data_IF_823462203973
#
_entry.id   IF_823462203973
#
_cell.length_a   1.000
_cell.length_b   1.000
_cell.length_c   1.000
_cell.angle_alpha   90.00
_cell.angle_beta   90.00
_cell.angle_gamma   90.00
#
_symmetry.space_group_name_H-M   'P 1'
#
loop_
_entity.id
_entity.type
_entity.pdbx_description
1 polymer ?
#
# COMPACT_ATOMS: atom_id res chain seq x y z
N UNK A 1 -21.30 19.54 7.84
CA UNK A 1 -21.06 20.44 9.40
C UNK A 1 -21.44 21.75 9.08
N UNK A 2 -20.65 22.22 8.24
CA UNK A 2 -20.58 23.57 7.85
C UNK A 2 -22.07 24.17 7.31
N UNK A 3 -22.91 23.19 6.87
CA UNK A 3 -24.36 23.10 5.95
C UNK A 3 -25.53 22.79 6.80
N UNK A 4 -24.87 22.51 8.21
CA UNK A 4 -26.30 22.08 8.82
C UNK A 4 -26.61 20.02 8.79
N UNK A 5 -25.87 19.63 7.79
CA UNK A 5 -25.70 17.83 7.71
C UNK A 5 -25.50 17.57 9.17
N UNK A 6 -25.85 16.55 9.53
CA UNK A 6 -25.62 15.49 10.66
C UNK A 6 -24.69 14.72 9.71
N UNK A 7 -23.08 14.48 10.18
CA UNK A 7 -22.09 13.46 9.87
C UNK A 7 -22.42 11.83 10.82
N UNK A 8 -22.48 11.08 10.18
CA UNK A 8 -22.54 9.89 11.11
C UNK A 8 -21.30 9.32 10.22
N UNK A 9 -19.53 9.14 11.08
CA UNK A 9 -18.60 8.61 10.68
C UNK A 9 -18.90 7.15 10.45
N UNK A 10 -18.27 6.10 9.43
CA UNK A 10 -17.99 5.15 9.41
C UNK A 10 -16.79 4.23 9.02
N UNK A 11 -16.54 3.36 9.94
CA UNK A 11 -15.09 2.16 10.00
C UNK A 11 -15.28 1.74 8.29
N UNK A 12 -14.37 1.81 8.09
CA UNK A 12 -13.64 0.95 6.86
C UNK A 12 -12.43 -0.36 7.50
N UNK A 13 -13.10 -1.32 6.63
CA UNK A 13 -12.29 -2.51 6.95
C UNK A 13 -11.59 -3.12 6.03
N UNK A 14 -10.80 -4.05 5.84
CA UNK A 14 -9.99 -4.50 4.11
C UNK A 14 -11.27 -5.00 3.20
N UNK A 15 -12.09 -4.76 3.56
CA UNK A 15 -13.39 -5.10 2.13
C UNK A 15 -14.08 -3.35 1.64
N UNK A 16 -13.69 -2.33 2.86
CA UNK A 16 -14.23 -1.20 2.49
C UNK A 16 -14.78 -0.52 3.60
N UNK A 17 -15.64 0.21 2.92
CA UNK A 17 -17.08 0.71 3.89
C UNK A 17 -17.70 -0.17 5.00
N UNK A 18 -17.91 -0.47 6.07
CA UNK A 18 -18.66 -1.20 6.97
C UNK A 18 -20.13 -0.77 6.82
N UNK A 19 -21.04 -1.61 5.90
CA UNK A 19 -22.22 -2.00 5.73
C UNK A 19 -22.82 -2.22 7.21
N UNK A 20 -22.85 -1.07 8.18
CA UNK A 20 -23.90 -1.67 9.59
C UNK A 20 -24.90 -1.23 9.84
N UNK A 21 -25.45 -1.24 11.03
CA UNK A 21 -27.23 -0.44 12.00
C UNK A 21 -26.80 0.97 11.45
N UNK A 22 -25.32 1.66 11.80
CA UNK A 22 -25.06 2.87 11.89
C UNK A 22 -25.87 3.76 10.18
N UNK A 23 -25.80 2.56 9.42
CA UNK A 23 -26.23 3.34 7.82
C UNK A 23 -27.92 3.66 7.95
N UNK A 24 -28.60 3.01 9.55
CA UNK A 24 -30.25 2.85 9.38
C UNK A 24 -30.35 4.39 9.28
N UNK A 25 -30.12 5.11 9.78
CA UNK A 25 -30.17 6.63 10.22
C UNK A 25 -29.89 7.61 9.22
N UNK A 26 -29.37 6.91 8.33
CA UNK A 26 -28.83 7.69 7.34
C UNK A 26 -29.68 8.31 5.96
N UNK A 27 -29.39 9.53 5.57
CA UNK A 27 -30.19 9.75 3.74
C UNK A 27 -29.44 9.01 2.82
N UNK A 28 -28.07 9.54 2.75
CA UNK A 28 -27.19 9.48 2.31
C UNK A 28 -25.53 8.75 2.64
N UNK A 29 -25.08 8.46 1.86
CA UNK A 29 -23.84 7.73 2.14
C UNK A 29 -22.72 7.97 1.09
N UNK A 30 -21.92 8.85 1.58
CA UNK A 30 -20.21 9.35 0.62
C UNK A 30 -19.35 7.84 0.67
N UNK A 31 -19.06 7.50 -0.35
CA UNK A 31 -17.96 6.50 -0.25
C UNK A 31 -17.53 7.01 -1.94
N UNK A 32 -15.63 5.77 -1.36
CA UNK A 32 -14.88 6.13 -2.80
C UNK A 32 -14.35 4.28 -2.84
N UNK A 33 -15.42 3.66 -3.45
CA UNK A 33 -15.54 2.48 -3.42
C UNK A 33 -14.33 1.02 -4.25
N UNK A 34 -13.80 1.95 -5.47
CA UNK A 34 -13.22 1.47 -6.13
C UNK A 34 -11.81 1.39 -5.96
N UNK A 35 -10.96 2.87 -4.70
CA UNK A 35 -9.85 3.25 -4.28
C UNK A 35 -9.95 4.06 -2.94
N UNK A 36 -10.41 3.48 -1.82
CA UNK A 36 -11.38 4.15 -0.71
C UNK A 36 -9.92 5.34 -0.36
N UNK A 37 -10.03 6.30 -0.85
CA UNK A 37 -9.37 7.29 0.45
C UNK A 37 -9.44 7.74 1.78
N UNK A 38 -8.13 7.83 2.53
CA UNK A 38 -7.10 7.47 2.13
C UNK A 38 -6.37 6.14 2.09
N UNK A 39 -7.15 5.28 2.17
CA UNK A 39 -6.34 3.67 2.76
C UNK A 39 -6.03 3.02 1.58
N UNK A 40 -6.28 3.05 0.30
CA UNK A 40 -6.42 2.36 -0.67
C UNK A 40 -7.15 1.21 -1.23
N UNK A 41 -7.97 0.62 -0.26
CA UNK A 41 -8.64 -0.51 0.16
C UNK A 41 -9.88 -0.26 -1.06
N UNK A 42 -9.86 -1.40 -1.38
CA UNK A 42 -10.91 -1.38 -2.28
C UNK A 42 -11.88 -2.30 -1.74
N UNK A 43 -13.16 -1.90 -2.26
CA UNK A 43 -14.57 -2.44 -1.52
C UNK A 43 -15.28 -3.52 -2.52
N UNK A 44 -15.12 -4.63 -1.91
CA UNK A 44 -15.28 -6.38 -2.65
C UNK A 44 -17.17 -6.15 -3.35
N UNK A 45 -16.91 -6.90 -4.12
CA UNK A 45 -18.28 -7.13 -4.09
C UNK A 45 -19.78 -7.61 -3.65
N UNK A 46 -19.03 -7.83 -2.67
CA UNK A 46 -20.01 -8.50 -1.98
C UNK A 46 -20.67 -7.57 -0.90
N UNK A 47 -19.44 -6.66 -0.69
CA UNK A 47 -19.57 -5.04 0.31
C UNK A 47 -20.30 -4.35 -0.70
N UNK A 48 -20.05 -4.07 -1.64
CA UNK A 48 -20.99 -3.80 -2.43
C UNK A 48 -22.49 -3.38 -2.98
N UNK A 49 -22.47 -4.96 -2.81
CA UNK A 49 -23.97 -5.41 -3.14
C UNK A 49 -24.90 -5.57 -1.73
N UNK A 50 -24.01 -5.82 -0.98
CA UNK A 50 -24.84 -5.20 0.38
C UNK A 50 -24.67 -3.60 1.04
N UNK A 51 -24.71 -2.76 0.30
CA UNK A 51 -24.40 -1.69 0.52
C UNK A 51 -26.00 -1.18 -0.31
N UNK A 52 -25.82 -1.74 -1.70
CA UNK A 52 -27.07 -1.60 -2.71
C UNK A 52 -27.96 -1.95 -1.64
N UNK A 53 -28.38 -3.08 -1.37
CA UNK A 53 -29.27 -3.44 -0.61
C UNK A 53 -29.94 -2.98 0.53
N UNK A 54 -28.83 -2.67 1.13
CA UNK A 54 -29.54 -1.82 2.22
C UNK A 54 -29.52 -0.26 2.00
N UNK A 55 -29.38 0.56 0.80
CA UNK A 55 -29.83 2.06 0.33
C UNK A 55 -31.41 1.70 -0.04
N UNK A 56 -31.27 0.58 -0.33
CA UNK A 56 -33.37 -0.01 -1.38
C UNK A 56 -33.64 -0.17 -0.11
N UNK A 57 -33.46 -1.16 0.97
CA UNK A 57 -33.74 -1.03 2.17
C UNK A 57 -34.68 0.12 2.78
N UNK A 58 -33.63 1.08 2.86
CA UNK A 58 -33.87 2.48 3.87
C UNK A 58 -33.83 3.62 3.12
N UNK A 59 -34.32 3.96 1.73
CA UNK A 59 -34.66 4.54 1.14
C UNK A 59 -33.11 5.83 0.84
N UNK A 60 -32.00 5.14 0.92
CA UNK A 60 -30.65 6.02 0.90
C UNK A 60 -30.67 6.29 -0.60
N UNK A 61 -29.85 7.30 -0.57
CA UNK A 61 -28.74 7.59 -1.87
C UNK A 61 -27.39 7.27 -1.54
N UNK A 62 -26.29 7.19 -2.41
CA UNK A 62 -24.96 6.55 -2.58
C UNK A 62 -24.25 7.64 -3.29
N UNK A 63 -23.54 8.50 -2.95
CA UNK A 63 -22.53 9.24 -3.76
C UNK A 63 -21.54 8.42 -4.08
N UNK A 64 -21.01 7.82 -5.02
CA UNK A 64 -19.68 7.08 -5.42
C UNK A 64 -19.09 7.95 -6.25
N UNK A 65 -17.68 8.59 -5.23
CA UNK A 65 -17.11 9.09 -5.35
C UNK A 65 -15.93 8.37 -6.12
N UNK A 66 -15.16 8.53 -7.39
CA UNK A 66 -14.29 7.54 -7.93
C UNK A 66 -13.33 8.56 -8.41
N UNK A 67 -12.67 9.05 -7.72
CA UNK A 67 -11.40 10.35 -7.83
C UNK A 67 -9.68 9.74 -8.62
N UNK A 68 -9.63 7.93 -8.97
CA UNK A 68 -8.70 7.45 -8.59
C UNK A 68 -8.73 6.92 -10.10
N UNK A 69 -10.23 6.95 -10.81
CA UNK A 69 -10.31 6.04 -12.20
C UNK A 69 -9.17 5.69 -13.34
N UNK A 70 -8.40 6.26 -12.91
CA UNK A 70 -7.24 5.49 -13.76
C UNK A 70 -6.06 4.70 -12.95
N UNK A 71 -6.91 4.22 -11.62
CA UNK A 71 -6.12 2.97 -10.72
C UNK A 71 -7.07 1.20 -11.14
N UNK A 72 -8.69 1.98 -12.00
CA UNK A 72 -9.08 0.48 -12.54
C UNK A 72 -8.35 -0.02 -14.03
N UNK A 73 -7.49 0.44 -14.28
CA UNK A 73 -6.70 -0.05 -15.67
C UNK A 73 -5.60 -0.84 -14.90
N UNK A 74 -5.14 -0.42 -13.65
CA UNK A 74 -3.55 -1.48 -12.90
C UNK A 74 -4.17 -3.16 -12.79
N UNK A 75 -5.71 -2.99 -12.23
CA UNK A 75 -5.91 -4.41 -11.75
C UNK A 75 -7.45 -4.45 -12.05
N UNK A 76 -7.92 -6.06 -11.88
CA UNK A 76 -9.56 -6.37 -12.31
C UNK A 76 -10.32 -6.03 -11.23
N UNK A 77 -10.73 -4.51 -11.89
CA UNK A 77 -11.40 -3.78 -10.75
C UNK A 77 -12.56 -4.20 -10.66
N UNK A 78 -13.54 -4.15 -9.56
CA UNK A 78 -14.89 -4.43 -9.73
C UNK A 78 -15.82 -3.30 -10.03
N UNK A 79 -16.80 -3.72 -10.80
CA UNK A 79 -17.71 -2.75 -11.61
C UNK A 79 -18.56 -1.67 -10.59
N UNK A 80 -17.99 -0.44 -10.75
CA UNK A 80 -18.72 0.77 -10.48
C UNK A 80 -20.26 0.55 -9.44
N UNK A 81 -19.87 0.74 -8.56
CA UNK A 81 -21.63 0.40 -7.59
C UNK A 81 -22.55 1.11 -8.75
N UNK A 82 -22.93 2.64 -9.48
CA UNK A 82 -23.77 3.02 -10.57
C UNK A 82 -24.15 1.29 -11.32
N UNK A 83 -23.14 0.90 -11.93
CA UNK A 83 -22.99 -0.15 -12.71
C UNK A 83 -24.17 -1.55 -12.76
N UNK A 84 -23.88 -1.37 -10.88
CA UNK A 84 -24.72 -2.33 -10.83
C UNK A 84 -26.47 -1.95 -9.89
N UNK A 85 -26.35 -0.70 -9.56
CA UNK A 85 -27.72 -0.14 -9.22
C UNK A 85 -28.88 -0.53 -10.09
N UNK A 86 -29.61 -0.64 -9.73
CA UNK A 86 -30.97 -1.07 -10.39
C UNK A 86 -31.92 -0.25 -10.05
N UNK A 87 -31.97 1.09 -8.73
CA UNK A 87 -32.69 1.36 -8.10
C UNK A 87 -32.77 2.74 -8.43
N UNK A 88 -32.01 3.44 -9.21
CA UNK A 88 -31.52 4.62 -9.67
C UNK A 88 -31.07 5.67 -8.16
N UNK A 89 -30.32 4.82 -7.14
CA UNK A 89 -30.27 5.12 -5.98
C UNK A 89 -28.48 5.78 -6.19
N UNK A 90 -27.85 4.86 -6.95
CA UNK A 90 -25.83 5.90 -6.88
C UNK A 90 -26.38 7.21 -7.88
N UNK A 91 -25.11 8.36 -7.31
CA UNK A 91 -24.99 9.42 -7.97
C UNK A 91 -23.43 8.96 -8.04
N UNK A 92 -22.82 9.11 -9.64
CA UNK A 92 -21.80 8.70 -9.99
C UNK A 92 -20.68 9.86 -10.03
N UNK A 93 -19.75 10.10 -9.11
CA UNK A 93 -18.88 11.29 -9.37
C UNK A 93 -17.90 11.30 -9.94
N UNK A 94 -17.23 11.84 -10.78
CA UNK A 94 -15.66 11.74 -11.15
C UNK A 94 -15.05 12.89 -11.98
N UNK A 95 -13.96 12.50 -12.15
CA UNK A 95 -12.84 14.27 -12.37
C UNK A 95 -11.82 13.63 -13.31
N UNK A 96 -11.98 14.25 -14.70
CA UNK A 96 -10.90 14.23 -15.49
C UNK A 96 -9.82 14.66 -15.44
N UNK A 97 -9.38 15.65 -14.41
CA UNK A 97 -8.45 17.09 -13.79
C UNK A 97 -7.41 16.08 -13.32
N UNK A 98 -7.42 14.66 -12.54
CA UNK A 98 -6.56 14.31 -12.51
C UNK A 98 -5.39 13.59 -13.04
N UNK A 99 -6.17 13.19 -14.03
CA UNK A 99 -5.56 12.23 -15.61
C UNK A 99 -5.19 13.39 -16.19
N UNK A 100 -5.76 14.56 -16.66
CA UNK A 100 -5.35 15.35 -18.20
C UNK A 100 -4.86 16.90 -17.28
N UNK A 101 -5.14 16.98 -16.25
CA UNK A 101 -4.41 17.93 -16.12
C UNK A 101 -5.10 19.01 -14.85
N UNK A 102 -4.68 19.41 -13.72
CA UNK A 102 -5.25 20.20 -12.51
C UNK A 102 -5.96 20.98 -12.95
N UNK A 103 -5.30 21.81 -14.19
CA UNK A 103 -5.97 23.28 -14.36
C UNK A 103 -7.45 22.70 -15.34
N UNK A 104 -7.92 21.94 -15.63
CA UNK A 104 -8.67 21.50 -16.71
C UNK A 104 -10.07 21.59 -15.84
N UNK A 105 -9.91 21.77 -14.55
CA UNK A 105 -11.28 21.85 -13.73
C UNK A 105 -12.31 21.11 -14.83
N UNK A 106 -12.44 19.94 -15.00
CA UNK A 106 -13.44 19.01 -15.42
C UNK A 106 -13.84 18.29 -14.85
N UNK A 107 -15.09 17.75 -14.32
CA UNK A 107 -15.32 16.28 -13.76
C UNK A 107 -17.31 16.27 -14.15
N UNK A 108 -17.53 14.92 -13.92
CA UNK A 108 -19.21 14.64 -14.74
C UNK A 108 -19.88 14.26 -13.49
N UNK A 109 -20.99 13.57 -13.46
CA UNK A 109 -21.85 13.57 -12.33
C UNK A 109 -22.64 12.18 -13.53
N UNK A 110 -22.50 11.12 -12.93
CA UNK A 110 -23.88 10.21 -14.08
C UNK A 110 -25.10 9.46 -12.51
N UNK A 111 -26.18 10.28 -12.90
CA UNK A 111 -27.28 10.06 -11.76
C UNK A 111 -28.44 10.12 -12.93
N UNK A 112 -29.54 9.36 -11.60
CA UNK A 112 -30.94 9.86 -12.55
C UNK A 112 -31.52 11.08 -13.30
N UNK A 113 -32.23 10.96 -14.08
CA UNK A 113 -32.62 11.94 -14.66
C UNK A 113 -32.87 13.21 -13.99
N UNK A 114 -33.46 13.37 -12.95
CA UNK A 114 -34.44 13.89 -12.01
C UNK A 114 -32.85 15.07 -11.08
N UNK A 115 -31.93 14.14 -10.92
CA UNK A 115 -30.66 14.64 -10.16
C UNK A 115 -30.20 15.35 -11.29
N UNK A 116 -29.65 15.15 -11.97
CA UNK A 116 -29.22 15.79 -13.44
C UNK A 116 -29.92 17.31 -13.61
N UNK A 117 -31.17 17.21 -13.72
CA UNK A 117 -32.08 18.49 -13.77
C UNK A 117 -31.83 19.39 -12.53
N UNK A 118 -31.62 18.84 -11.38
CA UNK A 118 -31.73 19.71 -10.06
C UNK A 118 -30.34 20.39 -9.52
N UNK A 119 -29.49 19.46 -10.03
CA UNK A 119 -28.16 19.72 -10.51
C UNK A 119 -27.56 20.76 -11.39
N UNK A 120 -28.14 20.50 -12.42
CA UNK A 120 -28.45 21.35 -13.36
C UNK A 120 -28.58 23.25 -12.90
N UNK A 121 -30.16 22.89 -12.37
CA UNK A 121 -30.64 24.22 -11.65
C UNK A 121 -29.51 24.72 -10.29
N UNK A 122 -29.27 23.85 -9.86
CA UNK A 122 -27.77 24.40 -8.65
C UNK A 122 -26.67 25.09 -8.98
N UNK A 123 -26.15 24.57 -10.06
CA UNK A 123 -25.11 24.98 -11.10
C UNK A 123 -25.29 26.31 -11.31
N UNK A 124 -26.29 26.42 -11.91
CA UNK A 124 -26.62 28.03 -12.30
C UNK A 124 -26.53 29.08 -11.63
N UNK A 125 -27.07 28.90 -10.17
CA UNK A 125 -26.67 29.67 -9.11
C UNK A 125 -25.33 30.04 -8.81
N UNK A 126 -24.67 29.35 -8.87
CA UNK A 126 -22.75 28.84 -8.69
C UNK A 126 -21.60 29.51 -9.71
N UNK A 127 -21.85 28.62 -10.92
CA UNK A 127 -21.77 28.82 -12.18
C UNK A 127 -22.24 28.73 -13.25
N UNK A 128 -21.83 28.91 -14.66
CA UNK A 128 -23.00 29.19 -15.56
C UNK A 128 -22.58 27.78 -15.95
N UNK A 129 -21.00 27.46 -16.95
CA UNK A 129 -20.69 26.16 -17.48
C UNK A 129 -19.57 26.51 -17.05
N UNK A 130 -18.46 25.00 -17.18
CA UNK A 130 -17.40 25.15 -17.31
C UNK A 130 -16.87 25.30 -18.66
N UNK A 131 -15.45 26.07 -18.79
CA UNK A 131 -15.02 26.87 -19.77
C UNK A 131 -15.39 25.92 -21.13
N UNK A 132 -15.90 26.54 -22.16
CA UNK A 132 -16.21 25.71 -23.15
C UNK A 132 -14.49 25.09 -23.96
N UNK A 133 -14.10 25.59 -24.07
CA UNK A 133 -12.70 25.70 -24.86
C UNK A 133 -12.09 24.24 -23.94
N UNK A 134 -12.03 24.12 -22.71
CA UNK A 134 -11.66 23.12 -22.25
C UNK A 134 -12.74 22.00 -22.09
N UNK A 135 -14.21 21.76 -22.21
CA UNK A 135 -14.53 20.83 -22.46
C UNK A 135 -14.37 20.01 -23.93
N UNK A 136 -13.91 20.78 -25.07
CA UNK A 136 -13.65 20.64 -26.60
C UNK A 136 -12.38 19.88 -26.51
N UNK A 137 -11.45 20.24 -26.00
CA UNK A 137 -9.92 20.06 -25.88
C UNK A 137 -10.26 18.60 -25.36
N UNK A 138 -10.70 18.12 -23.96
CA UNK A 138 -11.23 16.93 -23.32
C UNK A 138 -11.93 16.23 -24.55
N UNK A 139 -13.08 16.58 -24.75
CA UNK A 139 -14.06 15.69 -26.21
C UNK A 139 -12.98 15.25 -27.20
N UNK A 140 -12.66 15.90 -27.64
CA UNK A 140 -11.60 15.72 -28.80
C UNK A 140 -10.28 14.93 -28.40
N UNK A 141 -9.92 14.83 -27.29
CA UNK A 141 -8.70 13.75 -26.20
C UNK A 141 -9.25 12.66 -26.06
N UNK A 142 -10.35 12.72 -25.90
CA UNK A 142 -11.31 11.64 -25.76
C UNK A 142 -11.54 10.32 -27.27
N UNK A 143 -12.09 11.72 -27.51
CA UNK A 143 -12.48 11.02 -29.06
C UNK A 143 -11.35 10.51 -29.92
N UNK A 144 -10.08 11.08 -29.93
CA UNK A 144 -8.85 10.19 -30.53
C UNK A 144 -8.26 9.30 -30.04
N UNK A 145 -8.52 9.06 -28.66
CA UNK A 145 -8.23 7.79 -27.80
C UNK A 145 -7.26 7.84 -27.01
N UNK A 146 -6.71 9.28 -26.87
CA UNK A 146 -5.83 10.00 -26.54
C UNK A 146 -5.65 9.27 -24.92
N UNK A 147 -6.84 9.27 -24.23
CA UNK A 147 -7.04 9.33 -23.02
C UNK A 147 -7.05 7.66 -22.28
N UNK A 148 -7.17 7.04 -23.47
CA UNK A 148 -6.76 5.06 -23.24
C UNK A 148 -5.18 5.18 -23.05
N UNK A 149 -4.87 5.63 -24.46
CA UNK A 149 -3.33 5.35 -24.66
C UNK A 149 -2.67 5.99 -23.05
N UNK A 150 -2.93 7.19 -22.78
CA UNK A 150 -2.75 7.76 -21.41
C UNK A 150 -2.95 7.19 -20.29
N UNK A 151 -3.84 6.37 -19.79
CA UNK A 151 -4.09 5.17 -19.01
C UNK A 151 -3.43 4.25 -18.99
N UNK A 152 -3.25 3.55 -20.14
CA UNK A 152 -2.36 2.32 -19.94
C UNK A 152 -0.88 2.84 -19.97
N UNK A 153 -0.68 4.08 -20.28
CA UNK A 153 0.78 4.43 -19.71
C UNK A 153 0.94 4.75 -18.61
N UNK A 154 -0.15 5.34 -17.63
CA UNK A 154 0.15 5.56 -15.93
C UNK A 154 -0.02 4.42 -15.42
N UNK A 155 -1.19 3.82 -16.08
CA UNK A 155 -1.20 1.96 -14.88
C UNK A 155 0.36 1.57 -15.35
N UNK A 156 0.98 1.28 -16.60
CA UNK A 156 2.40 0.72 -16.16
C UNK A 156 3.27 1.18 -15.46
N UNK A 157 3.64 2.82 -15.78
CA UNK A 157 4.23 3.17 -14.10
C UNK A 157 4.00 3.20 -13.10
N UNK A 158 2.90 3.41 -12.59
CA UNK A 158 2.48 3.20 -11.22
C UNK A 158 2.91 1.74 -11.01
N UNK A 159 2.60 0.56 -11.62
CA UNK A 159 2.95 -0.50 -11.28
C UNK A 159 4.52 -0.55 -10.99
N UNK A 160 4.94 0.25 -11.89
CA UNK A 160 6.40 -0.05 -11.64
C UNK A 160 7.08 0.63 -10.78
N UNK A 161 6.62 1.87 -10.51
CA UNK A 161 6.90 2.62 -8.99
C UNK A 161 6.39 2.13 -7.83
N UNK A 162 5.64 1.36 -7.77
CA UNK A 162 4.80 0.27 -6.72
C UNK A 162 5.64 -0.96 -6.12
N UNK A 163 5.41 -1.55 -7.50
CA UNK A 163 6.90 -2.42 -7.29
C UNK A 163 8.01 -2.17 -6.49
N UNK A 164 8.54 -0.76 -7.26
CA UNK A 164 10.28 -0.41 -7.01
C UNK A 164 10.06 -0.12 -5.58
N UNK A 165 9.01 0.73 -4.73
CA UNK A 165 8.53 0.99 -3.60
C UNK A 165 8.48 -0.18 -2.48
N UNK A 166 7.43 -1.18 -2.88
CA UNK A 166 7.42 -2.29 -2.19
C UNK A 166 8.73 -2.79 -1.97
N UNK A 167 9.68 -2.88 -3.02
CA UNK A 167 11.06 -3.82 -3.22
C UNK A 167 11.90 -2.98 -2.24
N UNK A 168 12.21 -1.95 -2.48
CA UNK A 168 12.72 -1.51 -1.50
C UNK A 168 12.38 -1.05 -0.13
N UNK A 169 10.62 -1.54 0.30
CA UNK A 169 10.75 -1.12 1.99
C UNK A 169 10.90 -2.29 2.19
N UNK A 170 10.80 -3.62 1.42
CA UNK A 170 11.14 -5.01 1.62
C UNK A 170 12.44 -5.06 2.05
N UNK A 171 13.62 -4.28 1.15
CA UNK A 171 15.56 -4.80 1.53
C UNK A 171 15.70 -3.40 2.54
N UNK A 172 14.89 -2.75 3.18
CA UNK A 172 15.20 -1.86 3.93
C UNK A 172 14.53 -1.93 5.53
N UNK A 173 13.17 -2.22 5.19
CA UNK A 173 11.90 -1.96 6.35
C UNK A 173 11.44 -3.54 7.00
N UNK A 174 12.05 -4.27 5.78
CA UNK A 174 10.91 -5.68 6.52
C UNK A 174 10.71 -6.14 7.83
N UNK A 175 11.31 -5.81 8.56
CA UNK A 175 11.16 -6.11 10.06
C UNK A 175 10.46 -4.62 10.82
N UNK A 176 10.56 -3.88 10.30
CA UNK A 176 9.79 -2.51 10.66
C UNK A 176 8.90 -1.84 10.49
N UNK A 177 7.78 -2.40 9.42
CA UNK A 177 6.94 -1.68 8.75
C UNK A 177 5.89 -2.70 8.21
N UNK A 178 4.70 -2.86 8.11
CA UNK A 178 4.09 -3.72 7.61
C UNK A 178 2.98 -2.60 6.68
N UNK A 179 2.99 -3.68 5.62
CA UNK A 179 1.80 -2.75 4.38
C UNK A 179 0.63 -3.36 4.82
N UNK A 180 -0.25 -2.84 4.36
CA UNK A 180 -1.69 -3.26 4.48
C UNK A 180 -2.04 -4.13 2.72
N UNK A 181 -2.12 -5.30 2.70
CA UNK A 181 -2.20 -5.97 1.13
C UNK A 181 -3.34 -5.19 0.08
N UNK A 182 -2.93 -4.70 -0.42
CA UNK A 182 -3.99 -3.24 -0.98
C UNK A 182 -3.67 -3.87 -2.16
N UNK A 183 -4.91 -4.40 -2.87
CA UNK A 183 -4.86 -4.92 -4.19
C UNK A 183 -4.96 -3.25 -5.18
N UNK A 184 -4.06 -3.06 -5.62
CA UNK A 184 -4.23 -1.53 -6.57
C UNK A 184 -3.81 -0.42 -5.72
N UNK A 185 -4.46 0.77 -6.72
CA UNK A 185 -4.04 2.29 -6.06
C UNK A 185 -3.07 2.48 -6.19
N UNK A 186 -2.82 3.94 -5.70
CA UNK A 186 -1.54 4.56 -5.92
C UNK A 186 -0.99 5.06 -5.00
N UNK A 187 -1.13 4.11 -3.55
CA UNK A 187 -0.28 4.58 -2.66
C UNK A 187 -0.31 3.31 -1.85
N UNK A 188 0.42 3.54 -0.80
CA UNK A 188 0.91 2.19 0.62
C UNK A 188 0.11 3.27 1.67
N UNK A 189 -0.64 1.92 2.85
CA UNK A 189 -1.07 2.45 3.97
C UNK A 189 0.31 1.94 4.88
N UNK A 190 1.07 2.53 5.38
CA UNK A 190 2.41 1.77 6.20
C UNK A 190 2.25 1.95 7.69
N UNK A 191 2.23 0.72 8.48
CA UNK A 191 2.30 0.58 9.57
C UNK A 191 3.90 0.14 10.39
N UNK A 192 4.14 1.39 10.57
CA UNK A 192 5.68 1.31 11.75
C UNK A 192 5.37 0.28 12.92
N UNK A 193 6.35 0.90 13.95
CA UNK A 193 6.15 0.10 14.95
C UNK A 193 4.93 0.42 16.31
N UNK A 194 4.68 0.04 17.16
CA UNK A 194 4.09 0.47 18.16
C UNK A 194 4.22 1.75 18.78
N UNK A 195 5.51 1.65 18.98
CA UNK A 195 5.93 3.05 19.75
C UNK A 195 6.54 4.26 18.84
N UNK A 196 6.47 4.18 17.44
CA UNK A 196 6.44 5.29 16.51
C UNK A 196 5.32 6.30 17.07
N UNK A 197 6.05 7.47 16.79
CA UNK A 197 5.32 9.07 16.40
C UNK A 197 5.51 9.24 15.29
N UNK A 198 4.71 9.06 14.56
CA UNK A 198 4.93 9.30 12.96
C UNK A 198 4.60 11.15 12.53
N UNK A 199 4.32 11.92 13.64
CA UNK A 199 4.67 13.41 13.58
C UNK A 199 5.97 13.95 13.37
N UNK A 200 6.65 13.17 14.59
CA UNK A 200 7.81 13.50 14.89
C UNK A 200 8.74 12.94 14.15
N UNK A 201 8.50 11.35 12.88
CA UNK A 201 9.39 10.76 12.20
C UNK A 201 9.14 11.46 10.67
N UNK A 202 7.27 12.18 10.69
CA UNK A 202 7.24 12.61 8.85
C UNK A 202 8.11 13.95 9.34
N UNK A 203 8.55 14.64 10.53
CA UNK A 203 9.09 15.93 10.76
C UNK A 203 10.86 15.38 10.29
N UNK A 204 11.24 14.51 10.62
CA UNK A 204 12.61 13.97 10.77
C UNK A 204 13.19 13.44 9.00
N UNK A 205 12.18 13.35 8.60
CA UNK A 205 12.12 12.87 6.81
C UNK A 205 11.84 13.68 6.75
N UNK A 206 11.07 15.23 6.36
CA UNK A 206 11.23 16.42 5.66
C UNK A 206 12.74 16.89 6.12
N UNK A 207 13.06 17.02 7.24
CA UNK A 207 14.34 17.28 7.12
C UNK A 207 15.32 16.69 6.76
N UNK A 208 15.50 15.89 6.40
CA UNK A 208 16.27 14.54 5.34
C UNK A 208 15.69 14.92 3.88
N UNK A 209 15.14 15.48 3.45
CA UNK A 209 14.21 15.93 2.28
C UNK A 209 13.60 14.45 1.50
N UNK A 210 12.66 13.90 2.11
CA UNK A 210 11.70 12.88 2.63
C UNK A 210 10.55 13.06 3.16
N UNK A 211 9.18 13.20 2.14
CA UNK A 211 8.36 13.38 2.31
C UNK A 211 7.03 12.43 2.89
N UNK A 212 6.72 12.15 3.88
CA UNK A 212 5.54 10.85 4.10
C UNK A 212 4.52 11.60 4.80
N UNK A 213 3.16 11.09 4.58
CA UNK A 213 2.19 11.27 5.04
C UNK A 213 1.53 11.40 6.31
N UNK A 214 1.42 11.72 7.68
CA UNK A 214 0.71 11.09 8.55
C UNK A 214 -1.10 11.46 8.54
N UNK A 215 -1.35 10.05 8.94
CA UNK A 215 -2.78 9.41 8.92
C UNK A 215 -3.48 10.05 9.49
N UNK A 216 -2.78 10.75 10.36
CA UNK A 216 -4.11 11.54 11.54
C UNK A 216 -4.91 12.55 10.91
N UNK A 217 -4.41 13.56 10.15
CA UNK A 217 -6.17 14.79 9.25
C UNK A 217 -7.17 14.00 8.60
N UNK A 218 -6.66 12.21 8.36
CA UNK A 218 -8.19 11.78 7.69
C UNK A 218 -8.94 11.03 8.68
N UNK A 219 -8.79 10.95 9.75
CA UNK A 219 -9.66 10.30 10.60
C UNK A 219 -10.58 11.80 11.39
N UNK A 220 -12.08 11.06 11.37
CA UNK A 220 -12.86 12.43 12.12
C UNK A 220 -12.72 13.26 12.96
N UNK A 221 -11.85 12.79 13.72
CA UNK A 221 -11.68 13.01 15.22
C UNK A 221 -10.30 13.93 14.83
N UNK A 222 -9.68 14.08 13.92
CA UNK A 222 -8.25 14.38 13.39
C UNK A 222 -7.08 13.40 14.38
N UNK A 223 -7.68 12.58 14.87
CA UNK A 223 -6.63 11.62 15.63
C UNK A 223 -6.00 10.31 15.12
N UNK A 224 -5.66 10.08 14.14
CA UNK A 224 -5.22 8.41 13.46
C UNK A 224 -4.01 7.96 14.35
N UNK A 225 -4.10 6.78 14.18
CA UNK A 225 -2.72 5.81 14.82
C UNK A 225 -1.58 6.89 14.68
N UNK A 226 -1.01 6.46 15.92
CA UNK A 226 0.39 7.23 15.72
C UNK A 226 1.72 6.48 14.73
N UNK A 227 1.09 5.25 14.74
CA UNK A 227 2.63 4.82 13.90
C UNK A 227 1.82 4.24 12.33
N UNK A 228 1.29 4.94 11.74
CA UNK A 228 0.79 4.42 10.64
C UNK A 228 1.18 6.14 9.68
N UNK A 229 1.62 5.61 8.49
CA UNK A 229 1.93 7.17 7.45
C UNK A 229 1.45 6.27 5.68
N UNK A 230 1.46 7.10 5.20
CA UNK A 230 1.00 6.83 3.69
C UNK A 230 1.99 6.99 2.98
N UNK A 231 2.11 6.75 2.17
CA UNK A 231 2.79 6.65 1.00
C UNK A 231 2.52 6.70 -0.27
N UNK A 232 2.51 7.94 -1.14
CA UNK A 232 1.74 8.08 -2.92
C UNK A 232 3.47 7.80 -3.64
N UNK A 233 3.08 6.88 -4.72
CA UNK A 233 3.82 6.51 -5.74
C UNK A 233 3.07 7.50 -7.40
N UNK A 234 2.10 8.44 -6.90
CA UNK A 234 1.67 8.96 -8.13
C UNK A 234 2.71 10.16 -9.02
N UNK A 235 3.43 10.49 -7.99
CA UNK A 235 4.60 11.27 -8.50
C UNK A 235 5.93 11.16 -8.00
N UNK A 236 6.35 10.43 -7.91
CA UNK A 236 7.67 9.73 -7.42
C UNK A 236 8.72 9.69 -8.57
N UNK A 237 9.61 9.80 -8.97
CA UNK A 237 10.75 9.09 -9.93
C UNK A 237 11.43 8.29 -9.20
N UNK A 238 11.38 6.71 -10.21
CA UNK A 238 11.22 5.32 -9.64
C UNK A 238 12.90 5.40 -9.31
N UNK A 239 13.35 6.06 -9.65
CA UNK A 239 15.20 6.10 -9.57
C UNK A 239 15.46 6.98 -8.17
N UNK A 240 14.43 7.49 -7.31
CA UNK A 240 14.55 7.76 -6.15
C UNK A 240 14.22 7.45 -5.16
N UNK A 241 12.88 6.47 -5.26
CA UNK A 241 12.46 5.65 -4.45
C UNK A 241 13.01 5.67 -3.75
N UNK A 242 14.11 4.01 -3.94
CA UNK A 242 15.07 3.85 -3.06
C UNK A 242 15.64 4.39 -2.23
N UNK A 243 16.48 5.58 -2.72
CA UNK A 243 17.39 6.61 -1.85
C UNK A 243 15.83 7.02 -0.85
N UNK A 244 15.32 7.50 -1.12
CA UNK A 244 13.97 7.86 -0.45
C UNK A 244 13.72 6.80 0.67
N UNK A 245 13.73 5.75 0.53
CA UNK A 245 12.99 4.19 1.44
C UNK A 245 14.83 4.27 2.60
N UNK A 246 15.83 4.35 2.18
CA UNK A 246 16.85 4.06 2.64
C UNK A 246 16.89 5.38 3.72
N UNK A 247 16.57 6.04 3.41
CA UNK A 247 16.23 7.81 4.65
C UNK A 247 15.52 7.34 5.57
N UNK A 248 14.61 6.70 4.90
CA UNK A 248 13.61 6.31 6.09
C UNK A 248 14.18 5.17 7.04
N UNK A 249 14.63 4.13 6.65
CA UNK A 249 15.48 3.07 7.32
C UNK A 249 16.24 3.74 8.35
N UNK A 250 17.12 4.83 8.01
CA UNK A 250 18.23 5.30 8.98
C UNK A 250 17.48 5.70 9.79
N UNK A 251 15.96 6.55 9.93
CA UNK A 251 15.80 6.94 10.57
C UNK A 251 14.66 6.25 11.49
N UNK A 252 14.13 5.26 10.98
CA UNK A 252 13.82 4.21 11.92
C UNK A 252 15.20 3.02 12.87
N UNK A 253 15.73 3.19 12.12
CA UNK A 253 17.51 3.17 13.02
C UNK A 253 17.55 3.78 14.22
N UNK A 254 17.63 4.96 13.57
CA UNK A 254 17.68 6.11 15.00
C UNK A 254 16.77 5.96 16.28
N UNK A 255 15.51 5.26 16.34
CA UNK A 255 14.02 5.21 17.22
C UNK A 255 14.36 4.92 18.06
N UNK A 256 14.33 5.20 19.27
CA UNK A 256 14.23 4.26 20.58
C UNK A 256 14.19 2.70 20.55
N UNK A 257 14.81 1.75 20.16
CA UNK A 257 14.50 0.43 20.31
C UNK A 257 13.50 -0.06 21.61
N UNK A 258 12.05 -0.20 21.30
CA UNK A 258 11.19 -0.65 22.53
C UNK A 258 11.46 -2.60 22.16
N UNK A 259 12.61 -2.84 22.73
CA UNK A 259 12.99 -4.01 22.91
C UNK A 259 12.99 -5.18 21.84
N UNK A 260 13.63 -4.93 20.59
CA UNK A 260 13.67 -5.87 19.80
C UNK A 260 14.25 -7.58 20.30
N UNK A 261 13.55 -7.52 21.32
CA UNK A 261 14.28 -9.35 22.02
C UNK A 261 14.79 -9.91 20.93
N UNK A 262 15.67 -10.20 20.11
CA UNK A 262 16.12 -11.08 20.24
C UNK A 262 17.06 -11.51 20.57
N UNK A 263 16.92 -12.70 21.76
CA UNK A 263 17.81 -12.61 22.55
C UNK A 263 19.54 -12.12 22.08
N UNK A 264 19.85 -11.81 22.43
CA UNK A 264 21.70 -11.45 21.51
C UNK A 264 22.42 -12.05 22.64
N UNK A 265 23.17 -13.38 23.07
CA UNK A 265 24.12 -13.77 23.86
C UNK A 265 25.20 -13.65 22.94
N UNK A 266 25.86 -12.68 23.24
CA UNK A 266 27.01 -12.77 22.11
C UNK A 266 27.82 -13.69 22.17
N UNK A 267 27.73 -14.68 23.57
CA UNK A 267 28.24 -15.80 23.42
C UNK A 267 27.96 -17.46 22.67
N UNK A 268 26.58 -17.00 21.66
CA UNK A 268 26.30 -18.16 20.54
C UNK A 268 26.34 -17.79 19.32
N UNK A 269 27.68 -16.78 19.48
CA UNK A 269 28.12 -16.64 17.54
C UNK A 269 28.19 -18.25 16.58
N UNK A 270 27.71 -18.11 16.03
CA UNK A 270 28.70 -19.24 15.09
C UNK A 270 29.54 -18.80 14.13
N UNK A 271 31.14 -19.53 14.05
CA UNK A 271 31.84 -18.97 13.70
C UNK A 271 32.55 -20.10 12.42
N UNK A 272 32.90 -19.50 11.35
CA UNK A 272 33.29 -20.31 9.86
C UNK A 272 33.06 -21.40 9.66
N UNK A 273 33.16 -22.50 9.76
CA UNK A 273 32.86 -24.16 9.15
C UNK A 273 31.52 -24.54 10.00
N UNK A 274 31.60 -24.38 11.70
CA UNK A 274 29.76 -24.26 12.25
C UNK A 274 28.47 -23.52 11.17
N UNK A 275 28.99 -22.16 11.16
CA UNK A 275 27.91 -21.31 10.57
C UNK A 275 27.61 -21.85 9.35
N UNK A 276 28.75 -22.12 8.27
CA UNK A 276 28.45 -23.03 6.98
C UNK A 276 27.40 -24.38 7.89
N UNK A 277 27.93 -25.23 8.21
CA UNK A 277 27.33 -26.20 8.67
C UNK A 277 25.90 -26.21 9.13
N UNK A 278 25.52 -24.99 10.24
CA UNK A 278 24.22 -24.76 10.64
C UNK A 278 23.48 -23.86 9.43
N UNK A 279 23.68 -23.39 8.30
CA UNK A 279 23.11 -22.79 7.27
C UNK A 279 22.92 -23.57 6.35
N UNK A 280 23.82 -24.48 5.92
CA UNK A 280 23.79 -25.85 4.67
C UNK A 280 22.55 -26.33 4.54
N UNK A 281 21.45 -26.58 4.17
CA UNK A 281 20.18 -27.60 4.05
C UNK A 281 18.84 -27.42 4.68
N UNK A 282 18.96 -25.55 5.32
CA UNK A 282 18.40 -25.35 6.12
C UNK A 282 17.30 -24.51 5.21
N UNK A 283 15.93 -24.41 6.14
CA UNK A 283 14.74 -23.60 5.82
C UNK A 283 14.65 -22.61 6.35
N UNK A 284 14.61 -21.24 5.66
CA UNK A 284 14.41 -20.07 6.61
C UNK A 284 12.76 -19.63 6.57
N UNK A 285 11.92 -19.56 7.52
CA UNK A 285 10.78 -18.92 7.11
C UNK A 285 10.64 -17.15 7.70
N UNK A 286 10.45 -16.73 6.82
CA UNK A 286 10.09 -14.94 7.11
C UNK A 286 8.78 -14.47 6.80
N UNK A 287 8.71 -13.56 6.69
CA UNK A 287 7.53 -12.69 6.55
C UNK A 287 7.61 -11.44 5.15
N UNK A 288 7.57 -11.02 4.14
CA UNK A 288 7.61 -10.20 4.06
C UNK A 288 6.79 -8.73 3.98
N UNK A 289 6.99 -7.42 3.70
CA UNK A 289 6.39 -6.56 4.44
C UNK A 289 4.63 -6.36 4.10
N UNK A 290 4.02 -7.14 3.14
CA UNK A 290 2.80 -7.62 3.32
C UNK A 290 2.19 -8.63 4.34
N UNK A 291 3.30 -9.19 4.87
CA UNK A 291 3.15 -10.39 6.25
C UNK A 291 2.79 -11.37 5.51
N UNK A 292 2.86 -11.79 3.89
CA UNK A 292 2.91 -12.58 3.34
C UNK A 292 3.92 -14.08 3.67
N UNK A 293 3.84 -15.00 3.73
CA UNK A 293 4.83 -16.01 4.33
C UNK A 293 5.83 -15.67 2.83
N UNK A 294 7.22 -16.01 3.36
CA UNK A 294 8.63 -16.31 2.77
C UNK A 294 9.28 -17.26 3.14
N UNK A 295 9.87 -18.21 2.31
CA UNK A 295 10.46 -18.96 2.20
C UNK A 295 12.13 -19.32 1.73
N UNK A 296 12.97 -19.36 2.41
CA UNK A 296 14.37 -19.16 1.76
C UNK A 296 15.36 -20.60 1.99
N UNK A 297 15.39 -21.69 1.02
CA UNK A 297 15.75 -22.63 1.28
C UNK A 297 17.79 -22.62 0.76
N UNK A 298 18.35 -22.59 1.71
CA UNK A 298 19.86 -22.77 1.46
C UNK A 298 20.13 -24.22 1.09
N UNK A 299 21.03 -24.37 -0.19
CA UNK A 299 21.19 -25.62 -0.73
C UNK A 299 22.83 -25.74 -0.17
N UNK A 300 23.18 -26.94 0.13
CA UNK A 300 24.71 -27.26 0.25
C UNK A 300 25.53 -27.12 -0.67
N UNK A 301 25.23 -26.58 -1.99
CA UNK A 301 26.00 -26.57 -2.83
C UNK A 301 26.26 -24.63 -2.89
N UNK A 302 25.74 -24.21 -2.08
CA UNK A 302 25.90 -22.60 -2.08
C UNK A 302 24.86 -21.85 -2.66
N UNK A 303 23.82 -22.75 -3.59
CA UNK A 303 22.85 -22.37 -4.18
C UNK A 303 21.46 -21.40 -3.15
N UNK A 304 20.76 -20.97 -3.56
CA UNK A 304 19.60 -20.29 -2.56
C UNK A 304 18.25 -20.10 -3.51
N UNK A 305 16.80 -20.94 -3.03
CA UNK A 305 16.03 -20.56 -3.59
C UNK A 305 14.83 -19.71 -2.60
N UNK A 306 14.65 -18.87 -3.13
CA UNK A 306 13.67 -17.89 -2.34
C UNK A 306 12.06 -18.08 -3.11
N UNK A 307 11.34 -18.02 -2.14
CA UNK A 307 9.52 -18.07 -2.56
C UNK A 307 8.57 -17.39 -1.58
N UNK A 308 8.13 -16.07 -2.11
CA UNK A 308 7.16 -15.46 -1.36
C UNK A 308 5.72 -15.55 -1.81
N UNK A 309 4.59 -15.79 -1.04
CA UNK A 309 3.47 -15.05 -1.57
C UNK A 309 2.70 -16.44 -1.14
N UNK A 310 1.43 -16.85 -1.17
CA UNK A 310 0.64 -18.22 -0.48
C UNK A 310 0.91 -18.90 -1.64
N UNK A 311 1.11 -18.69 -2.85
CA UNK A 311 0.82 -19.35 -3.67
C UNK A 311 2.52 -19.82 -4.77
N UNK A 312 3.66 -19.37 -3.99
CA UNK A 312 4.41 -18.96 -4.92
C UNK A 312 4.94 -18.32 -6.12
N UNK A 313 4.45 -16.33 -5.78
CA UNK A 313 3.91 -16.22 -7.34
C UNK A 313 5.23 -15.53 -7.32
N UNK A 314 6.04 -15.30 -6.50
CA UNK A 314 7.20 -14.38 -6.38
C UNK A 314 8.58 -15.29 -6.15
N UNK A 315 9.64 -15.74 -7.10
CA UNK A 315 10.39 -16.82 -6.63
C UNK A 315 11.76 -15.83 -7.37
N UNK A 316 12.96 -16.02 -6.84
CA UNK A 316 14.24 -16.42 -7.00
C UNK A 316 15.49 -16.74 -6.37
N UNK A 317 16.33 -16.88 -7.41
CA UNK A 317 17.40 -17.59 -6.67
C UNK A 317 18.61 -17.17 -7.03
N UNK A 318 19.64 -17.78 -5.84
CA UNK A 318 20.73 -17.14 -5.59
C UNK A 318 22.11 -17.66 -4.81
N UNK A 319 23.00 -17.34 -4.33
CA UNK A 319 24.08 -18.18 -3.35
C UNK A 319 24.32 -17.07 -2.62
N UNK A 320 25.03 -18.18 -1.74
CA UNK A 320 25.17 -18.20 -0.16
C UNK A 320 26.35 -18.75 -0.02
N UNK A 321 27.01 -17.92 0.89
CA UNK A 321 28.29 -18.15 1.40
C UNK A 321 29.45 -18.09 2.38
N UNK A 322 29.95 -18.67 3.19
CA UNK A 322 30.58 -17.86 4.86
C UNK A 322 31.67 -17.61 4.29
N UNK A 323 32.21 -16.17 4.70
CA UNK A 323 33.84 -15.92 4.34
C UNK A 323 34.39 -15.38 5.92
N UNK A 324 35.03 -16.04 6.50
CA UNK A 324 35.31 -15.65 7.61
C UNK A 324 34.00 -16.36 9.10
N UNK A 325 33.58 -14.92 9.51
CA UNK A 325 32.86 -15.22 10.44
C UNK A 325 31.48 -14.59 9.64
N UNK A 326 31.17 -14.13 8.95
CA UNK A 326 30.29 -13.24 8.06
C UNK A 326 29.67 -14.11 6.95
N UNK A 327 28.19 -13.89 7.09
CA UNK A 327 27.22 -14.84 6.20
C UNK A 327 27.18 -13.83 5.19
N UNK A 328 27.19 -14.53 3.74
CA UNK A 328 27.13 -13.83 2.38
C UNK A 328 25.89 -14.31 1.84
N UNK A 329 25.13 -13.25 0.98
CA UNK A 329 24.14 -13.48 0.56
C UNK A 329 24.17 -12.87 -0.61
N UNK A 330 23.72 -13.55 -2.49
CA UNK A 330 23.51 -12.70 -3.30
C UNK A 330 22.34 -12.76 -4.22
N UNK A 331 21.25 -12.54 -4.58
CA UNK A 331 19.95 -12.86 -4.96
C UNK A 331 20.13 -12.73 -6.60
N UNK A 332 19.54 -13.08 -7.08
CA UNK A 332 19.61 -12.70 -8.59
C UNK A 332 18.44 -10.95 -9.18
N UNK A 333 17.66 -11.29 -8.37
CA UNK A 333 16.63 -10.04 -8.65
C UNK A 333 16.44 -9.20 -7.31
N UNK A 334 15.97 -10.17 -6.28
CA UNK A 334 15.57 -9.63 -4.92
C UNK A 334 17.06 -8.86 -4.20
N UNK A 335 16.37 -8.23 -3.19
CA UNK A 335 17.29 -6.82 -3.22
C UNK A 335 18.44 -6.50 -3.58
N UNK A 336 18.09 -5.96 -5.12
CA UNK A 336 18.39 -5.64 -6.06
C UNK A 336 19.46 -6.36 -6.54
N UNK A 337 20.00 -7.52 -6.03
CA UNK A 337 21.01 -8.01 -6.94
C UNK A 337 22.30 -8.37 -6.39
N UNK A 338 22.13 -7.37 -4.84
CA UNK A 338 23.36 -6.97 -4.17
C UNK A 338 23.89 -7.85 -3.21
N UNK A 339 25.14 -7.99 -2.95
CA UNK A 339 25.53 -8.90 -2.26
C UNK A 339 25.37 -8.14 -0.39
N UNK A 340 25.06 -9.08 0.31
CA UNK A 340 24.76 -8.76 1.64
C UNK A 340 25.30 -9.27 2.79
N UNK A 341 26.26 -8.63 3.15
CA UNK A 341 27.22 -8.97 4.12
C UNK A 341 26.47 -9.20 6.00
N UNK A 342 26.11 -9.96 6.59
CA UNK A 342 25.44 -10.58 7.82
C UNK A 342 26.00 -11.07 8.75
N UNK A 343 26.17 -10.32 10.11
CA UNK A 343 26.03 -11.14 11.30
C UNK A 343 25.27 -12.06 11.64
N UNK A 344 25.39 -13.42 11.84
CA UNK A 344 24.77 -14.24 12.09
C UNK A 344 24.67 -14.46 13.53
N UNK A 345 23.37 -14.66 14.03
CA UNK A 345 23.00 -15.41 15.57
C UNK A 345 22.09 -16.33 15.50
N UNK A 346 22.26 -17.56 16.12
CA UNK A 346 21.56 -18.26 16.28
C UNK A 346 21.22 -18.63 17.46
N UNK A 347 19.58 -18.66 17.71
CA UNK A 347 19.40 -19.12 19.19
C UNK A 347 18.25 -20.08 18.76
N UNK A 348 18.36 -21.49 19.43
CA UNK A 348 17.02 -21.93 19.22
C UNK A 348 17.11 -22.47 17.85
N UNK A 349 15.80 -21.98 17.41
CA UNK A 349 15.61 -22.52 15.53
C UNK A 349 15.00 -20.57 15.42
N UNK A 350 15.41 -19.99 15.75
CA UNK A 350 15.98 -18.66 15.54
C UNK A 350 17.20 -18.23 14.86
N UNK A 351 17.05 -17.53 13.73
CA UNK A 351 17.80 -16.91 13.11
C UNK A 351 18.21 -15.46 13.10
N UNK A 352 19.07 -14.52 13.54
CA UNK A 352 19.25 -13.57 13.17
C UNK A 352 20.17 -12.80 12.95
N UNK A 353 20.02 -11.24 11.94
CA UNK A 353 21.05 -10.70 10.89
C UNK A 353 21.30 -9.87 11.53
N UNK A 354 22.68 -9.14 11.89
CA UNK A 354 23.30 -7.96 12.33
C UNK A 354 24.23 -7.26 11.55
N UNK A 355 23.83 -5.56 11.89
CA UNK A 355 24.96 -4.60 10.93
C UNK A 355 26.52 -4.94 11.78
N UNK A 356 26.99 -4.29 11.41
CA UNK A 356 29.03 -4.05 11.76
C UNK A 356 28.97 -3.50 13.51
N UNK A 357 27.52 -2.84 13.38
CA UNK A 357 27.25 -2.27 14.82
C UNK A 357 26.56 -2.96 15.87
N UNK A 358 26.09 -4.10 15.68
CA UNK A 358 25.47 -5.14 16.30
C UNK A 358 24.08 -4.75 16.42
N UNK A 359 23.40 -4.28 15.40
CA UNK A 359 22.18 -4.17 15.23
C UNK A 359 21.25 -4.94 14.44
N UNK A 360 20.24 -5.44 14.78
CA UNK A 360 19.47 -6.64 14.19
C UNK A 360 18.69 -5.74 12.80
N UNK A 361 19.39 -6.05 11.71
CA UNK A 361 18.48 -5.96 10.27
C UNK A 361 17.48 -7.11 10.25
N UNK A 362 17.50 -8.44 10.26
CA UNK A 362 16.62 -9.26 9.77
C UNK A 362 16.35 -10.37 10.68
N UNK A 363 15.47 -11.08 10.60
CA UNK A 363 15.34 -12.37 11.55
C UNK A 363 14.16 -13.47 10.59
N UNK A 364 14.56 -14.38 11.12
CA UNK A 364 13.92 -15.91 10.29
C UNK A 364 13.61 -16.74 11.53
N UNK A 365 12.58 -18.10 11.26
CA UNK A 365 13.10 -19.03 11.86
C UNK A 365 13.63 -20.20 10.94
N UNK A 366 14.33 -20.99 11.66
CA UNK A 366 15.17 -22.09 10.96
C UNK A 366 14.12 -23.30 10.75
N UNK A 367 13.51 -23.49 9.86
CA UNK A 367 12.79 -25.08 9.83
C UNK A 367 14.11 -25.97 8.90
N UNK A 368 14.60 -27.21 10.35
CA UNK A 368 15.78 -27.89 10.22
C UNK A 368 14.95 -29.19 9.54
N UNK A 369 15.01 -29.77 8.63
CA UNK A 369 14.40 -31.12 8.21
C UNK A 369 14.65 -31.94 9.59
N UNK A 370 13.04 -32.83 9.86
CA UNK A 370 13.39 -33.96 10.67
C UNK A 370 14.46 -34.47 10.44
N UNK A 371 14.89 -34.87 10.96
CA UNK A 371 16.24 -36.16 11.34
C UNK A 371 15.27 -37.46 10.98
N UNK A 372 15.51 -38.12 9.62
CA UNK A 372 14.82 -39.66 9.57
C UNK A 372 14.79 -40.40 10.35
#
# INVERSE_FOLDING_TARGET
>A
ADRGARLVHQPVDDEGLVVDRRLDDCDLVYVTPSHQFPTGVMMTQARREALLRKAAARDMVIIEDDFACETNYLDQACPALRSLDQDDRVIYVAGLSKVLGPGLRLGFIVASPEVIAEARRLRHLAVRHPPLNNQRTAAHFLAMGHYDATMMRLGRLFRERRTALRDALNHYLQQSVAIAPLRGGATYWVRGPDHLDVEEFAAQAERRGVLIEPVGPYFADGKGPRNIFRLGVTSLPIDRIREGVAVLADLMRDLPVAARTFPYPVEQRLEGEALQAAMSGSVLLCKTVYGDPCTIELLPDGQMVGRAGYANEDCDVGRWWVEGDVWRRQWNRWSYGETSSLRTVIVGDRIGWFDANGRLLDSAVIRRADPD
#
